data_IF_685218508711
#
_entry.id   IF_685218508711
#
_cell.length_a   1.000
_cell.length_b   1.000
_cell.length_c   1.000
_cell.angle_alpha   90.00
_cell.angle_beta   90.00
_cell.angle_gamma   90.00
#
_symmetry.space_group_name_H-M   'P 1'
#
loop_
_entity.id
_entity.type
_entity.pdbx_description
1 polymer ?
#
# COMPACT_ATOMS: atom_id res chain seq x y z
N UNK A 1 -40.36 4.58 6.40
CA UNK A 1 -39.35 4.66 6.47
C UNK A 1 -38.87 3.90 7.86
N UNK A 2 -38.05 2.84 6.82
CA UNK A 2 -37.40 2.32 7.92
C UNK A 2 -35.95 1.01 6.52
N UNK A 3 -35.17 1.92 6.81
CA UNK A 3 -34.10 1.17 5.85
C UNK A 3 -32.33 1.60 6.17
N UNK A 4 -32.47 2.02 8.26
CA UNK A 4 -31.12 2.44 8.67
C UNK A 4 -30.53 1.90 9.54
N UNK A 5 -30.98 0.79 9.56
CA UNK A 5 -30.39 -0.83 10.76
C UNK A 5 -29.56 -1.56 10.04
N UNK A 6 -28.81 -1.28 8.84
CA UNK A 6 -27.43 -1.90 8.62
C UNK A 6 -26.56 -1.74 9.26
N UNK A 7 -26.01 -2.30 10.56
CA UNK A 7 -25.13 -2.28 11.48
C UNK A 7 -24.04 -2.38 10.75
N UNK A 8 -23.53 -0.88 10.13
CA UNK A 8 -21.91 -0.77 9.43
C UNK A 8 -21.34 -0.56 10.79
N UNK A 9 -20.47 -2.32 10.59
CA UNK A 9 -19.24 -2.30 11.63
C UNK A 9 -18.00 -1.53 11.26
N UNK A 10 -18.08 0.08 11.14
CA UNK A 10 -16.69 0.96 10.87
C UNK A 10 -15.90 0.30 11.77
N UNK A 11 -14.51 0.83 11.01
CA UNK A 11 -13.36 0.25 12.16
C UNK A 11 -13.58 1.31 13.75
N UNK A 12 -13.72 2.37 13.75
CA UNK A 12 -13.98 3.43 14.70
C UNK A 12 -15.14 2.81 15.97
N UNK A 13 -16.33 1.98 15.31
CA UNK A 13 -17.02 1.66 15.78
C UNK A 13 -16.64 -0.06 16.70
N UNK A 14 -15.75 -0.46 15.97
CA UNK A 14 -15.06 -1.95 16.23
C UNK A 14 -14.17 -1.61 17.45
N UNK A 15 -13.42 -0.54 17.31
CA UNK A 15 -12.44 -0.27 18.43
C UNK A 15 -13.31 0.16 19.64
N UNK A 16 -14.11 1.00 19.22
CA UNK A 16 -15.21 1.58 20.81
C UNK A 16 -15.73 0.64 21.16
N UNK A 17 -16.65 -1.05 20.35
CA UNK A 17 -16.98 -2.48 20.93
C UNK A 17 -15.66 -2.99 22.00
N UNK A 18 -14.55 -2.65 21.55
CA UNK A 18 -12.92 -3.27 22.19
C UNK A 18 -13.06 -2.80 23.30
N UNK A 19 -13.43 -1.73 23.61
CA UNK A 19 -13.86 -0.49 24.97
C UNK A 19 -14.59 -1.66 25.86
N UNK A 20 -15.51 -2.23 25.36
CA UNK A 20 -16.86 -2.46 25.97
C UNK A 20 -16.70 -4.35 26.55
N UNK A 21 -15.82 -4.99 25.70
CA UNK A 21 -15.55 -6.40 26.62
C UNK A 21 -14.55 -6.13 27.78
N UNK A 22 -15.14 -6.01 28.71
CA UNK A 22 -14.65 -6.54 30.35
C UNK A 22 -14.25 -7.83 30.35
N UNK A 23 -13.02 -8.45 30.66
CA UNK A 23 -12.37 -10.05 30.46
C UNK A 23 -13.59 -11.00 30.94
N UNK A 24 -14.11 -11.57 29.76
CA UNK A 24 -14.18 -13.24 30.35
C UNK A 24 -12.64 -13.77 30.24
N UNK A 25 -12.48 -14.17 31.36
CA UNK A 25 -11.49 -15.04 32.21
C UNK A 25 -10.29 -15.43 31.50
N UNK A 26 -10.55 -16.46 30.15
CA UNK A 26 -10.02 -16.77 29.31
C UNK A 26 -9.35 -16.38 28.44
N UNK A 27 -9.52 -15.09 27.67
CA UNK A 27 -8.79 -14.39 26.59
C UNK A 27 -7.59 -13.52 26.68
N UNK A 28 -6.56 -13.76 26.42
CA UNK A 28 -5.19 -12.89 26.59
C UNK A 28 -5.23 -11.47 25.93
N UNK A 29 -6.55 -11.29 25.24
CA UNK A 29 -7.12 -9.83 25.02
C UNK A 29 -7.55 -8.72 26.15
N UNK A 30 -6.97 -8.10 26.86
CA UNK A 30 -6.99 -7.18 27.64
C UNK A 30 -7.67 -5.74 26.66
N UNK A 31 -8.90 -5.50 26.85
CA UNK A 31 -9.00 -4.86 25.93
C UNK A 31 -8.86 -3.25 26.05
N UNK A 32 -8.96 -2.35 24.98
CA UNK A 32 -7.94 -1.25 25.21
C UNK A 32 -8.36 -0.10 25.96
N UNK A 33 -7.69 0.57 26.55
CA UNK A 33 -7.77 1.74 27.69
C UNK A 33 -8.51 2.90 26.65
N UNK A 34 -9.31 3.65 27.32
CA UNK A 34 -9.75 5.22 26.13
C UNK A 34 -8.31 6.17 25.95
N UNK A 35 -7.76 6.28 26.77
CA UNK A 35 -6.35 6.77 26.02
C UNK A 35 -6.01 6.07 24.95
N UNK A 36 -5.31 4.81 24.90
CA UNK A 36 -5.02 3.80 23.75
C UNK A 36 -5.62 3.66 22.31
N UNK A 37 -7.27 3.80 22.89
CA UNK A 37 -8.05 3.77 22.08
C UNK A 37 -8.45 5.32 20.93
N UNK A 38 -7.75 6.66 21.44
CA UNK A 38 -7.73 7.68 20.90
C UNK A 38 -6.27 7.92 20.30
N UNK A 39 -5.15 7.26 20.76
CA UNK A 39 -3.75 6.85 20.27
C UNK A 39 -3.64 6.00 19.12
N UNK A 40 -4.87 5.23 18.88
CA UNK A 40 -4.90 4.14 18.13
C UNK A 40 -5.36 4.82 17.34
N UNK A 41 -6.67 5.44 17.06
CA UNK A 41 -7.36 6.23 15.95
C UNK A 41 -6.64 7.23 15.06
N UNK A 42 -6.02 8.43 16.22
CA UNK A 42 -5.06 9.14 15.64
C UNK A 42 -3.71 8.25 14.95
N UNK A 43 -3.57 7.63 15.21
CA UNK A 43 -2.60 6.65 14.58
C UNK A 43 -2.65 6.28 12.67
N UNK A 44 -4.10 5.77 12.79
CA UNK A 44 -4.57 5.80 11.75
C UNK A 44 -5.25 7.18 10.32
N UNK A 45 -5.23 7.47 11.43
CA UNK A 45 -5.76 8.76 10.88
C UNK A 45 -4.47 9.91 10.03
N UNK A 46 -3.74 9.73 10.90
CA UNK A 46 -2.03 10.46 10.38
C UNK A 46 -1.24 9.13 9.52
N UNK A 47 -1.47 8.36 9.61
CA UNK A 47 -0.77 7.31 8.47
C UNK A 47 -1.19 7.46 7.65
N UNK A 48 -2.53 7.33 7.32
CA UNK A 48 -3.86 6.57 6.67
C UNK A 48 -3.59 8.38 5.29
N UNK A 49 -3.70 9.16 6.32
CA UNK A 49 -3.70 10.43 5.24
C UNK A 49 -2.21 11.35 4.39
N UNK A 50 -1.18 11.17 5.25
CA UNK A 50 0.24 11.54 4.90
C UNK A 50 0.61 10.97 3.83
N UNK A 51 0.59 9.36 3.76
CA UNK A 51 1.01 8.26 3.20
C UNK A 51 0.07 8.34 1.36
N UNK A 52 -1.10 8.32 1.77
CA UNK A 52 -2.07 8.21 0.38
C UNK A 52 -2.28 9.83 0.03
N UNK A 53 -1.97 10.83 0.96
CA UNK A 53 -2.02 12.25 -0.20
C UNK A 53 -0.40 12.43 -0.43
N UNK A 54 0.50 11.66 0.03
CA UNK A 54 2.21 11.66 -0.68
C UNK A 54 1.97 11.14 -2.29
N UNK A 55 1.47 10.10 -1.92
CA UNK A 55 1.12 9.05 -3.18
C UNK A 55 0.24 9.47 -4.43
N UNK A 56 -0.49 10.60 -4.15
CA UNK A 56 -1.25 10.81 -4.95
C UNK A 56 -1.04 12.16 -5.50
N UNK A 57 0.36 12.96 -4.41
CA UNK A 57 1.09 14.16 -5.26
C UNK A 57 1.78 14.02 -5.95
N UNK A 58 2.56 12.51 -5.73
CA UNK A 58 3.59 11.46 -6.85
C UNK A 58 3.00 11.61 -8.38
N UNK A 59 1.79 10.83 -8.12
CA UNK A 59 0.80 10.16 -9.02
C UNK A 59 0.56 11.06 -10.09
N UNK A 60 0.06 12.86 -9.45
CA UNK A 60 0.13 14.10 -10.49
C UNK A 60 0.95 14.45 -11.03
N UNK A 61 2.01 14.13 -10.27
CA UNK A 61 3.59 14.78 -10.83
C UNK A 61 3.53 14.13 -11.76
N UNK A 62 3.79 12.62 -12.01
CA UNK A 62 4.25 11.91 -12.99
C UNK A 62 3.50 11.99 -14.04
N UNK A 63 2.14 11.93 -14.01
CA UNK A 63 1.10 12.76 -15.12
C UNK A 63 1.41 13.44 -15.50
N UNK A 64 1.47 14.61 -14.84
CA UNK A 64 1.93 15.79 -15.48
C UNK A 64 2.73 15.77 -16.21
N UNK A 65 3.97 15.17 -16.08
CA UNK A 65 5.25 15.05 -17.09
C UNK A 65 5.24 14.36 -18.01
N UNK A 66 4.18 13.34 -18.05
CA UNK A 66 3.85 12.55 -19.27
C UNK A 66 2.87 12.51 -19.64
N UNK A 67 1.99 13.39 -20.82
CA UNK A 67 1.22 13.64 -21.42
C UNK A 67 0.66 12.36 -22.04
N UNK A 68 1.52 11.63 -22.40
CA UNK A 68 0.78 10.26 -23.43
C UNK A 68 0.22 9.26 -22.18
N UNK A 69 1.08 8.53 -21.08
CA UNK A 69 0.76 8.82 -19.97
C UNK A 69 -1.09 9.04 -19.48
N UNK A 70 -1.00 10.49 -19.57
CA UNK A 70 -2.17 10.39 -19.04
C UNK A 70 -3.52 10.46 -19.94
N UNK A 71 -2.91 10.71 -21.15
CA UNK A 71 -4.08 10.02 -22.89
C UNK A 71 -4.15 8.50 -22.58
N UNK A 72 -3.29 7.64 -22.35
CA UNK A 72 -4.05 6.16 -21.90
C UNK A 72 -4.65 6.02 -21.02
N UNK A 73 -4.80 6.90 -19.71
CA UNK A 73 -5.36 6.69 -19.03
C UNK A 73 -6.91 7.50 -19.40
N UNK A 74 -6.92 8.48 -19.81
CA UNK A 74 -8.11 8.50 -20.64
C UNK A 74 -8.86 7.61 -21.28
N UNK A 75 -7.87 6.95 -22.29
CA UNK A 75 -8.41 5.96 -23.04
C UNK A 75 -9.01 4.62 -22.34
N UNK A 76 -8.19 4.56 -21.20
CA UNK A 76 -8.73 3.38 -20.46
C UNK A 76 -10.11 3.62 -20.06
N UNK A 77 -10.18 4.63 -19.28
CA UNK A 77 -11.54 5.39 -18.67
C UNK A 77 -12.67 5.38 -19.67
N UNK A 78 -12.64 6.11 -20.70
CA UNK A 78 -13.44 6.01 -22.04
C UNK A 78 -13.31 4.47 -22.44
N UNK A 79 -12.88 3.51 -22.29
CA UNK A 79 -13.38 1.92 -23.02
C UNK A 79 -14.05 1.44 -21.54
N UNK A 80 -13.81 1.80 -20.50
CA UNK A 80 -15.15 1.67 -19.46
C UNK A 80 -16.26 2.68 -19.41
N UNK A 81 -16.47 3.30 -20.30
CA UNK A 81 -17.67 4.61 -20.12
C UNK A 81 -17.53 5.13 -19.28
N UNK A 82 -16.33 5.68 -18.46
CA UNK A 82 -16.04 6.29 -17.18
C UNK A 82 -15.99 7.81 -17.42
N UNK A 83 -15.97 8.18 -18.78
CA UNK A 83 -15.71 9.17 -19.50
C UNK A 83 -16.48 9.71 -20.74
N UNK A 84 -17.55 10.89 -20.75
CA UNK A 84 -17.40 12.14 -20.62
C UNK A 84 -18.29 11.46 -18.51
N UNK A 85 -18.32 12.12 -17.84
CA UNK A 85 -18.94 11.66 -16.51
C UNK A 85 -20.33 11.70 -16.14
N UNK A 86 -21.03 12.21 -16.95
CA UNK A 86 -22.42 12.15 -17.49
C UNK A 86 -22.69 10.94 -17.61
N UNK A 87 -22.28 10.09 -17.82
CA UNK A 87 -22.25 8.36 -17.92
C UNK A 87 -23.25 7.68 -16.56
N UNK A 88 -23.80 7.45 -16.67
CA UNK A 88 -24.32 6.85 -15.18
C UNK A 88 -24.33 5.59 -14.67
N UNK A 89 -22.66 4.95 -15.21
CA UNK A 89 -22.06 4.26 -14.78
C UNK A 89 -21.45 4.52 -13.43
N UNK A 90 -21.84 3.89 -12.28
CA UNK A 90 -21.10 4.12 -11.04
C UNK A 90 -19.86 3.23 -10.87
N UNK A 91 -19.26 4.22 -10.33
CA UNK A 91 -17.43 3.66 -9.94
C UNK A 91 -17.67 2.39 -8.79
N UNK A 92 -17.18 1.45 -9.37
CA UNK A 92 -17.36 0.39 -8.33
C UNK A 92 -16.13 -0.47 -8.20
N UNK A 93 -16.07 -1.01 -7.16
CA UNK A 93 -15.04 -1.73 -7.23
C UNK A 93 -14.33 -3.01 -8.18
N UNK A 94 -15.65 -3.23 -8.61
CA UNK A 94 -15.55 -4.54 -10.35
C UNK A 94 -15.13 -3.46 -11.37
N UNK A 95 -15.25 -2.18 -11.41
CA UNK A 95 -14.84 -1.47 -12.31
C UNK A 95 -13.13 -1.07 -12.08
N UNK A 96 -13.05 -0.78 -10.72
CA UNK A 96 -11.81 -0.21 -10.34
C UNK A 96 -10.39 -1.69 -10.87
N UNK A 97 -10.93 -2.53 -10.42
CA UNK A 97 -10.19 -3.94 -10.89
C UNK A 97 -9.87 -4.30 -11.95
N UNK A 98 -10.67 -3.65 -13.51
CA UNK A 98 -10.68 -3.34 -14.66
C UNK A 98 -9.29 -2.47 -15.14
N UNK A 99 -9.28 -1.14 -14.54
CA UNK A 99 -8.20 -0.28 -14.88
C UNK A 99 -6.50 -0.83 -14.59
N UNK A 100 -6.51 -1.55 -15.67
CA UNK A 100 -5.40 -2.45 -15.79
C UNK A 100 -3.84 -1.48 -16.00
N UNK A 101 -4.12 -0.12 -16.65
CA UNK A 101 -3.47 0.64 -17.07
C UNK A 101 -3.11 1.39 -15.68
N UNK A 102 -3.62 2.05 -15.37
CA UNK A 102 -4.37 2.88 -14.32
C UNK A 102 -3.59 2.00 -12.97
N UNK A 103 -3.82 0.86 -12.83
CA UNK A 103 -3.17 -0.16 -11.83
C UNK A 103 -1.68 0.02 -11.95
N UNK A 104 -1.16 -0.20 -13.40
CA UNK A 104 0.47 -0.14 -14.12
C UNK A 104 1.14 1.52 -13.68
N UNK A 105 0.30 2.49 -13.74
CA UNK A 105 0.48 3.70 -13.55
C UNK A 105 0.80 4.00 -11.97
N UNK A 106 -0.41 3.42 -10.67
CA UNK A 106 0.10 3.44 -9.28
C UNK A 106 1.21 3.11 -9.32
N UNK A 107 1.56 1.83 -9.32
CA UNK A 107 1.94 0.19 -9.05
C UNK A 107 3.72 1.20 -9.51
N UNK A 108 4.02 1.93 -10.80
CA UNK A 108 5.06 2.30 -11.60
C UNK A 108 5.67 3.98 -10.54
N UNK A 109 4.57 4.20 -9.92
CA UNK A 109 4.68 5.75 -9.00
C UNK A 109 5.04 5.41 -7.87
N UNK A 110 4.52 4.14 -7.07
CA UNK A 110 5.05 3.92 -6.27
C UNK A 110 6.44 3.19 -6.03
N UNK A 111 7.05 2.75 -7.45
CA UNK A 111 8.50 2.12 -7.69
C UNK A 111 9.26 3.52 -8.03
N UNK A 112 8.81 4.46 -8.34
CA UNK A 112 9.89 5.66 -8.67
C UNK A 112 10.18 6.33 -7.43
N UNK A 113 9.27 6.31 -7.05
CA UNK A 113 8.76 7.69 -5.37
C UNK A 113 7.92 6.63 -4.57
N UNK A 114 9.26 6.05 -3.64
CA UNK A 114 8.49 4.92 -2.62
C UNK A 114 8.53 5.89 -1.16
N UNK A 115 6.97 5.88 -0.74
CA UNK A 115 6.59 6.49 0.50
C UNK A 115 7.22 6.29 1.73
N UNK A 116 7.68 5.08 1.39
CA UNK A 116 8.82 4.31 2.83
C UNK A 116 9.89 4.21 1.90
N UNK A 117 10.64 5.01 2.31
CA UNK A 117 12.02 4.58 1.48
C UNK A 117 12.64 3.51 1.31
N UNK A 118 12.60 3.04 3.30
CA UNK A 118 13.51 2.00 3.80
C UNK A 118 12.36 1.02 4.95
N UNK A 119 12.78 0.18 5.55
CA UNK A 119 11.93 -0.51 6.60
C UNK A 119 13.49 -0.78 7.48
N UNK A 120 13.47 -1.11 9.04
CA UNK A 120 13.57 -1.75 9.56
C UNK A 120 13.22 -2.50 10.06
N UNK A 121 13.92 -3.73 10.79
CA UNK A 121 14.21 -4.98 11.73
C UNK A 121 15.52 -4.96 12.70
N UNK A 122 15.06 -5.30 13.99
CA UNK A 122 15.99 -5.67 14.88
C UNK A 122 15.55 -7.51 15.21
N UNK A 123 17.02 -8.12 15.12
CA UNK A 123 16.98 -8.94 15.40
C UNK A 123 16.87 -9.79 16.81
N UNK A 124 15.91 -10.55 16.86
CA UNK A 124 15.56 -11.05 18.02
C UNK A 124 16.68 -12.23 18.70
N UNK A 125 16.93 -12.92 17.90
CA UNK A 125 18.28 -13.71 18.22
C UNK A 125 19.14 -13.80 17.22
N UNK A 126 20.30 -14.64 17.24
CA UNK A 126 21.53 -14.91 16.53
C UNK A 126 20.84 -15.70 15.24
N UNK A 127 21.43 -15.04 13.62
CA UNK A 127 21.17 -15.54 12.50
C UNK A 127 21.69 -16.01 11.67
N UNK A 128 21.78 -16.21 10.48
CA UNK A 128 22.72 -16.86 9.74
C UNK A 128 21.86 -16.40 8.50
N UNK A 129 21.65 -14.88 7.58
CA UNK A 129 21.21 -14.75 6.16
C UNK A 129 21.91 -15.36 5.02
N UNK A 130 20.87 -16.12 4.29
CA UNK A 130 21.70 -16.70 3.16
C UNK A 130 23.06 -17.47 2.98
N UNK A 131 22.88 -18.40 4.66
CA UNK A 131 24.35 -19.34 5.45
C UNK A 131 25.99 -18.52 5.13
N UNK A 132 25.60 -17.13 5.16
CA UNK A 132 26.66 -16.45 5.04
C UNK A 132 26.99 -15.00 6.02
N UNK A 133 25.64 -14.45 6.16
CA UNK A 133 25.81 -12.92 6.66
C UNK A 133 25.14 -13.31 7.71
N UNK A 134 26.24 -13.09 8.95
CA UNK A 134 26.16 -13.30 10.83
C UNK A 134 24.96 -12.10 11.57
N UNK A 135 24.13 -12.09 11.36
CA UNK A 135 23.50 -11.08 12.38
C UNK A 135 23.43 -11.82 13.52
N UNK A 136 23.77 -10.75 14.82
CA UNK A 136 23.72 -11.17 16.05
C UNK A 136 22.54 -10.48 16.89
N UNK A 137 21.76 -11.13 17.74
CA UNK A 137 20.61 -10.46 18.59
C UNK A 137 20.83 -8.93 18.93
N UNK A 138 20.06 -8.02 18.02
CA UNK A 138 19.62 -6.25 19.08
C UNK A 138 20.37 -5.58 17.55
N UNK A 139 20.84 -6.81 16.42
CA UNK A 139 21.15 -5.70 14.99
C UNK A 139 20.52 -5.34 14.45
N UNK A 140 20.41 -4.44 14.07
CA UNK A 140 19.56 -3.57 13.59
C UNK A 140 19.80 -3.95 11.60
N UNK A 141 18.67 -4.36 10.80
CA UNK A 141 18.91 -4.90 9.60
C UNK A 141 18.15 -3.23 8.85
N UNK A 142 18.45 -3.12 8.04
CA UNK A 142 18.00 -1.97 7.34
C UNK A 142 18.14 -2.11 6.05
N UNK A 143 16.96 -2.24 5.34
CA UNK A 143 16.67 -2.96 4.15
C UNK A 143 16.06 -1.71 2.93
N UNK A 144 16.70 -1.08 2.12
CA UNK A 144 16.28 0.04 1.35
C UNK A 144 15.23 0.10 0.28
N UNK A 145 14.15 -0.15 0.19
CA UNK A 145 13.24 -0.18 -0.32
C UNK A 145 13.73 0.47 -1.73
N UNK A 146 14.19 1.98 -1.89
CA UNK A 146 14.52 2.87 -3.12
C UNK A 146 15.54 2.18 -3.89
N UNK A 147 16.48 1.35 -3.28
CA UNK A 147 17.60 0.67 -3.78
C UNK A 147 16.93 -0.11 -4.94
N UNK A 148 16.12 -1.19 -3.31
CA UNK A 148 15.56 -2.53 -4.51
C UNK A 148 14.77 -2.17 -5.92
N UNK A 149 14.29 -0.54 -5.50
CA UNK A 149 12.97 -0.43 -7.03
C UNK A 149 14.01 -0.01 -7.92
N UNK A 150 15.25 0.77 -7.14
CA UNK A 150 16.20 0.95 -8.47
C UNK A 150 17.15 0.10 -9.06
N UNK A 151 16.98 -1.17 -8.69
CA UNK A 151 18.30 -2.17 -8.89
C UNK A 151 18.20 -2.88 -10.64
N UNK A 152 19.08 -2.34 -11.17
CA UNK A 152 19.38 -3.22 -12.33
C UNK A 152 19.43 -5.01 -12.48
N UNK A 153 19.47 -5.02 -11.41
CA UNK A 153 19.41 -6.99 -11.41
C UNK A 153 18.19 -7.12 -11.30
N UNK A 154 16.94 -6.13 -11.06
CA UNK A 154 15.73 -6.57 -10.78
C UNK A 154 14.93 -5.58 -12.12
N UNK A 155 15.48 -4.91 -12.54
CA UNK A 155 14.81 -3.76 -12.93
C UNK A 155 15.67 -3.54 -14.55
N UNK A 156 14.94 -4.05 -15.69
CA UNK A 156 15.58 -4.61 -17.02
C UNK A 156 15.65 -2.74 -17.43
N UNK A 157 14.19 -2.58 -17.55
CA UNK A 157 14.81 -0.88 -18.27
C UNK A 157 15.00 -0.04 -17.41
N UNK A 158 15.85 1.35 -17.94
CA UNK A 158 16.33 1.94 -16.38
C UNK A 158 15.67 2.61 -15.56
N UNK A 159 15.93 2.56 -14.28
CA UNK A 159 15.01 2.48 -13.48
C UNK A 159 14.70 4.04 -13.50
N UNK A 160 15.32 5.17 -13.83
CA UNK A 160 15.26 6.53 -13.54
C UNK A 160 14.21 6.72 -15.08
N UNK A 161 13.58 6.14 -15.78
CA UNK A 161 12.48 6.26 -16.95
C UNK A 161 11.77 5.79 -15.99
N UNK A 162 10.23 6.68 -15.81
CA UNK A 162 8.85 6.20 -15.37
C UNK A 162 7.80 5.41 -16.83
N UNK A 163 8.24 4.16 -16.77
CA UNK A 163 7.66 3.37 -17.53
C UNK A 163 6.55 2.47 -17.45
N UNK A 164 4.94 2.93 -16.80
CA UNK A 164 3.85 2.07 -16.47
C UNK A 164 4.05 0.76 -16.88
N UNK A 165 4.60 0.66 -18.17
CA UNK A 165 4.28 -0.66 -19.26
C UNK A 165 5.04 -2.10 -18.42
N UNK A 166 5.83 -1.55 -17.46
CA UNK A 166 6.61 -2.69 -16.30
C UNK A 166 5.70 -3.48 -16.17
N UNK A 167 4.22 -3.11 -15.57
CA UNK A 167 3.56 -3.82 -14.83
C UNK A 167 2.65 -4.52 -15.75
N UNK A 168 2.33 -3.88 -17.16
CA UNK A 168 1.30 -4.67 -18.23
C UNK A 168 1.36 -6.28 -18.31
N UNK A 169 2.82 -6.61 -18.22
CA UNK A 169 3.21 -7.94 -17.81
C UNK A 169 3.66 -8.22 -16.36
N UNK A 170 3.36 -9.30 -15.87
CA UNK A 170 3.76 -9.77 -14.80
C UNK A 170 5.38 -10.45 -15.29
N UNK A 171 6.51 -9.86 -15.31
CA UNK A 171 7.08 -11.02 -16.02
C UNK A 171 7.69 -12.01 -14.50
N UNK A 172 7.28 -12.79 -15.12
CA UNK A 172 7.45 -14.42 -14.66
C UNK A 172 8.94 -14.89 -13.88
N UNK A 173 10.08 -14.20 -13.91
CA UNK A 173 11.02 -14.02 -13.50
C UNK A 173 11.21 -12.74 -12.60
N UNK A 174 10.28 -12.08 -12.26
CA UNK A 174 10.61 -10.70 -11.63
C UNK A 174 10.67 -11.64 -10.12
N UNK A 175 11.54 -10.64 -9.45
CA UNK A 175 11.97 -11.83 -7.69
C UNK A 175 10.62 -10.62 -7.24
N UNK A 176 9.92 -11.84 -5.98
CA UNK A 176 8.76 -11.43 -5.44
C UNK A 176 9.13 -10.06 -4.19
N UNK A 177 10.55 -9.88 -4.29
CA UNK A 177 11.04 -8.66 -3.30
C UNK A 177 11.73 -7.80 -3.82
N UNK A 178 11.40 -7.45 -5.45
CA UNK A 178 11.98 -6.49 -5.92
C UNK A 178 10.82 -5.50 -6.16
N UNK A 179 9.62 -5.27 -5.80
CA UNK A 179 8.48 -4.71 -5.32
C UNK A 179 7.97 -4.61 -4.48
N UNK A 180 8.27 -3.71 -3.11
CA UNK A 180 7.56 -3.72 -2.20
C UNK A 180 7.51 -2.53 -1.70
N UNK A 181 6.25 -1.77 -1.79
CA UNK A 181 5.58 -0.66 -1.82
C UNK A 181 5.33 -0.53 -0.42
N UNK A 182 4.46 -1.62 -0.17
CA UNK A 182 3.98 -2.06 1.26
C UNK A 182 4.76 -2.54 2.07
N UNK A 183 6.01 -2.81 2.15
CA UNK A 183 6.82 -3.58 2.73
C UNK A 183 5.97 -5.43 2.01
N UNK A 184 6.58 -6.41 2.87
CA UNK A 184 6.38 -7.76 2.80
C UNK A 184 6.14 -8.47 3.71
N UNK A 185 5.11 -10.17 3.76
CA UNK A 185 5.12 -10.68 5.18
C UNK A 185 4.50 -10.12 5.93
N UNK A 186 4.44 -10.61 7.40
CA UNK A 186 4.42 -10.66 8.31
C UNK A 186 4.16 -9.15 9.07
N UNK A 187 4.70 -8.40 8.65
CA UNK A 187 4.88 -6.79 9.14
C UNK A 187 4.36 -5.40 7.90
N UNK A 188 3.98 -6.36 6.90
CA UNK A 188 3.79 -5.94 5.84
C UNK A 188 2.52 -4.54 6.22
N UNK A 189 2.31 -3.64 5.33
CA UNK A 189 1.39 -2.43 5.64
C UNK A 189 -0.30 -2.72 5.96
N UNK A 190 -0.39 -2.74 7.22
CA UNK A 190 -2.21 -2.76 7.21
C UNK A 190 -2.71 -2.10 6.59
N UNK A 191 -2.78 -0.84 5.95
CA UNK A 191 -3.29 0.15 5.24
C UNK A 191 -3.27 -0.17 3.31
N UNK A 192 -2.88 -1.40 3.23
CA UNK A 192 -2.55 -1.95 1.82
C UNK A 192 -3.69 -2.05 0.79
N UNK A 193 -5.02 -2.60 1.71
CA UNK A 193 -5.85 -3.12 1.04
C UNK A 193 -7.17 -1.67 0.80
#
# INVERSE_FOLDING_TARGET
MSCWHSKRKHFIAFLVSSLNNEANDNDISSGLTLPELFDEIKSLILTGFDTTSTALSWFIHYASKHPEVQQRIKDELREHNLIPMTSSVALTADILTKLTYMDCVIKEVLRCAPIAFNVLRIALCDDLIDGTIHVRKGDTIFMSIHNIHSDPRYWRIDASRFVPERFLHEDKDHHSYAFLPFDGDYRACAGKG
#
